data_IF_738041470120
#
_entry.id   IF_738041470120
#
_cell.length_a   1.000
_cell.length_b   1.000
_cell.length_c   1.000
_cell.angle_alpha   90.00
_cell.angle_beta   90.00
_cell.angle_gamma   90.00
#
_symmetry.space_group_name_H-M   'P 1'
#
loop_
_entity.id
_entity.type
_entity.pdbx_description
1 polymer ?
#
# COMPACT_ATOMS: atom_id res chain seq x y z
N UNK A 1 4.49 -7.03 13.83
CA UNK A 1 3.24 -6.85 12.67
C UNK A 1 4.49 -6.40 11.65
N UNK A 2 4.36 -7.05 10.09
CA UNK A 2 5.51 -6.83 9.18
C UNK A 2 4.65 -6.00 7.66
N UNK A 3 5.44 -5.04 7.41
CA UNK A 3 5.48 -4.62 6.14
C UNK A 3 5.18 -5.97 5.11
N UNK A 4 4.09 -5.32 4.18
CA UNK A 4 4.00 -6.15 2.75
C UNK A 4 5.34 -6.70 1.83
N UNK A 5 5.51 -7.70 1.57
CA UNK A 5 6.47 -7.89 0.76
C UNK A 5 5.88 -8.05 -0.92
N UNK A 6 7.41 -7.69 -1.34
CA UNK A 6 6.63 -7.42 -2.70
C UNK A 6 5.52 -8.23 -3.74
N UNK A 7 6.07 -9.84 -3.42
CA UNK A 7 4.96 -11.10 -3.84
C UNK A 7 3.83 -11.13 -3.05
N UNK A 8 3.45 -10.83 -2.41
CA UNK A 8 1.95 -9.92 -1.11
C UNK A 8 1.13 -9.13 -1.91
N UNK A 9 2.11 -8.34 -2.39
CA UNK A 9 1.55 -6.57 -2.99
C UNK A 9 0.35 -7.06 -4.45
N UNK A 10 -0.73 -8.07 -4.73
CA UNK A 10 -1.48 -8.22 -5.27
C UNK A 10 -2.22 -7.34 -5.68
N UNK A 11 -2.84 -7.47 -6.76
CA UNK A 11 -4.43 -6.51 -6.93
C UNK A 11 -5.40 -7.14 -6.53
N UNK A 12 -5.85 -6.34 -5.81
CA UNK A 12 -7.27 -6.38 -5.33
C UNK A 12 -7.03 -6.77 -3.69
N UNK A 13 -5.56 -6.61 -3.10
CA UNK A 13 -5.63 -6.77 -2.13
C UNK A 13 -5.82 -5.45 -0.88
N UNK A 14 -6.74 -5.96 -0.14
CA UNK A 14 -7.03 -4.91 0.45
C UNK A 14 -5.42 -4.63 1.79
N UNK A 15 -5.27 -3.34 2.00
CA UNK A 15 -4.27 -3.04 2.49
C UNK A 15 -4.14 -1.79 3.29
N UNK A 16 -3.33 -2.02 5.01
CA UNK A 16 -3.17 -0.04 5.26
C UNK A 16 -2.04 0.30 5.15
N UNK A 17 -2.25 1.53 5.37
CA UNK A 17 -0.98 2.57 5.54
C UNK A 17 -0.27 2.19 7.14
N UNK A 18 0.60 2.11 6.87
CA UNK A 18 1.64 1.91 8.12
C UNK A 18 1.96 3.02 8.82
N UNK A 19 2.22 3.21 9.77
CA UNK A 19 3.16 4.65 10.64
C UNK A 19 3.97 4.92 10.44
N UNK A 20 5.00 3.90 9.85
CA UNK A 20 6.31 4.21 9.08
C UNK A 20 6.34 5.04 7.69
N UNK A 21 5.01 5.37 6.86
CA UNK A 21 5.19 6.33 6.15
C UNK A 21 5.25 7.67 6.37
N UNK A 22 5.84 8.41 5.41
CA UNK A 22 6.48 9.81 5.95
C UNK A 22 5.20 10.76 5.85
N UNK A 23 4.00 10.60 5.38
CA UNK A 23 3.02 11.10 5.09
C UNK A 23 1.87 11.21 6.17
N UNK A 24 2.44 11.95 7.16
CA UNK A 24 1.29 11.35 8.36
C UNK A 24 0.30 11.18 7.78
N UNK A 25 -0.69 12.49 7.07
CA UNK A 25 -1.81 12.31 6.99
C UNK A 25 -2.42 11.03 6.34
N UNK A 26 -1.38 10.30 5.82
CA UNK A 26 -2.34 8.63 5.32
C UNK A 26 -1.75 7.49 5.86
N UNK A 27 -1.47 8.16 7.34
CA UNK A 27 -0.92 7.11 8.32
C UNK A 27 -2.22 6.22 8.51
N UNK A 28 -2.68 4.56 8.86
CA UNK A 28 -3.77 4.21 8.93
C UNK A 28 -5.00 4.12 8.41
N UNK A 29 -4.59 4.80 7.23
CA UNK A 29 -5.93 4.28 6.00
C UNK A 29 -5.96 3.33 5.09
N UNK A 30 -7.38 3.26 4.98
CA UNK A 30 -6.82 1.53 4.40
C UNK A 30 -7.70 1.81 2.72
N UNK A 31 -7.34 1.31 2.28
CA UNK A 31 -7.51 1.03 0.24
C UNK A 31 -6.62 -0.43 0.15
N UNK A 32 -7.43 -0.55 -1.60
CA UNK A 32 -7.27 -1.57 -1.76
C UNK A 32 -6.29 -1.29 -3.34
N UNK A 33 -5.44 -2.51 -3.81
CA UNK A 33 -4.07 -2.19 -4.46
C UNK A 33 -4.62 -2.52 -5.76
N UNK A 34 -4.68 -1.30 -6.71
CA UNK A 34 -4.93 -1.38 -7.87
C UNK A 34 -4.41 -1.58 -9.10
N UNK A 35 -2.96 -0.69 -8.80
CA UNK A 35 -2.05 -0.71 -9.56
C UNK A 35 -0.41 -1.63 -9.19
N UNK A 36 0.22 -2.15 -10.19
CA UNK A 36 1.69 -2.56 -9.72
C UNK A 36 2.87 -1.93 -10.89
N UNK A 37 3.57 -1.38 -9.75
CA UNK A 37 4.53 -0.86 -10.83
C UNK A 37 5.70 -1.46 -10.50
N UNK A 38 6.77 -1.42 -11.44
CA UNK A 38 8.66 -0.96 -11.52
C UNK A 38 8.64 -2.31 -11.40
N UNK A 39 9.80 -2.82 -10.54
CA UNK A 39 10.66 -4.07 -10.59
C UNK A 39 9.85 -5.00 -9.24
N UNK A 40 10.33 -6.22 -9.69
CA UNK A 40 9.62 -7.22 -8.73
C UNK A 40 10.33 -6.74 -7.71
N UNK A 41 11.16 -6.33 -7.23
CA UNK A 41 12.04 -6.63 -5.69
C UNK A 41 12.12 -4.82 -5.10
N UNK A 42 11.11 -4.03 -6.24
CA UNK A 42 11.16 -2.55 -5.92
C UNK A 42 9.84 -1.89 -6.51
N UNK A 43 8.27 -2.70 -6.21
CA UNK A 43 7.46 -2.65 -5.99
C UNK A 43 6.40 -1.36 -5.95
N UNK A 44 6.25 -0.45 -6.71
CA UNK A 44 5.04 0.85 -6.74
C UNK A 44 3.49 0.17 -6.62
N UNK A 45 2.55 0.46 -5.52
CA UNK A 45 1.98 0.37 -5.60
C UNK A 45 0.90 1.19 -5.80
N UNK A 46 -0.46 1.34 -7.16
CA UNK A 46 -1.36 2.50 -7.00
C UNK A 46 -2.43 1.88 -6.15
N UNK A 47 -2.73 3.08 -5.05
CA UNK A 47 -3.77 2.27 -4.27
C UNK A 47 -5.00 3.31 -3.50
N UNK A 48 -6.01 3.44 -4.30
CA UNK A 48 -7.05 4.54 -4.20
C UNK A 48 -7.48 4.31 -2.59
N UNK A 49 -7.25 4.85 -2.23
CA UNK A 49 -7.84 4.93 -0.14
C UNK A 49 -9.25 5.31 -0.24
N UNK A 50 -9.79 4.56 1.09
CA UNK A 50 -10.92 4.86 1.16
C UNK A 50 -11.83 6.00 1.03
N UNK A 51 -11.09 7.23 1.58
CA UNK A 51 -11.23 8.36 1.85
C UNK A 51 -11.23 9.46 -0.05
N UNK A 52 -10.81 8.61 -0.86
CA UNK A 52 -11.27 9.15 -2.42
C UNK A 52 -9.92 9.52 -2.53
N UNK A 53 -8.70 9.56 -1.99
CA UNK A 53 -7.37 9.87 -2.59
C UNK A 53 -7.10 8.57 -3.14
N UNK A 54 -6.28 8.98 -4.29
CA UNK A 54 -5.12 8.23 -5.24
C UNK A 54 -3.72 8.70 -4.59
N UNK A 55 -3.20 7.38 -4.16
CA UNK A 55 -1.31 7.65 -3.67
C UNK A 55 -0.91 6.64 -4.47
N UNK A 56 0.49 6.65 -4.27
CA UNK A 56 1.46 5.70 -4.47
C UNK A 56 1.92 5.10 -3.46
N UNK A 57 2.19 4.08 -3.13
CA UNK A 57 3.12 3.63 -1.82
C UNK A 57 3.95 2.26 -2.30
N UNK A 58 5.37 2.26 -1.72
CA UNK A 58 5.88 1.29 -1.85
C UNK A 58 5.39 0.01 -0.76
N UNK A 59 5.21 -1.42 -1.57
CA UNK A 59 4.68 -2.05 -0.73
C UNK A 59 5.15 -2.43 1.03
N UNK A 60 6.58 -2.14 1.04
CA UNK A 60 7.03 -1.64 2.65
C UNK A 60 6.06 -0.71 3.62
N UNK A 61 5.48 0.18 2.76
CA UNK A 61 4.70 1.43 3.26
C UNK A 61 3.34 0.31 3.73
N UNK A 62 3.05 -0.54 3.47
CA UNK A 62 1.52 -0.78 3.92
C UNK A 62 1.98 -2.57 4.38
N UNK A 63 0.71 -2.63 5.04
CA UNK A 63 0.15 -4.45 5.80
C UNK A 63 -0.91 -4.39 5.15
N UNK A 64 -0.92 -6.01 5.03
CA UNK A 64 -2.20 -6.64 4.62
C UNK A 64 -3.39 -6.37 5.61
N UNK A 65 -4.65 -5.78 4.96
CA UNK A 65 -6.05 -5.76 5.94
C UNK A 65 -7.14 -6.91 5.70
N UNK A 66 -7.42 -7.43 6.23
CA UNK A 66 -8.55 -8.08 6.18
C UNK A 66 -10.29 -7.72 5.94
#
# INVERSE_FOLDING_TARGET
MSSMQPHEALIGTRVKVLETDRREELRGKFGVIEHRFGHPEHVALDVPLDDGRLELFWAHALERAE
#
